data_IF_133237728471
#
_entry.id   IF_133237728471
#
_cell.length_a   1.000
_cell.length_b   1.000
_cell.length_c   1.000
_cell.angle_alpha   90.00
_cell.angle_beta   90.00
_cell.angle_gamma   90.00
#
_symmetry.space_group_name_H-M   'P 1'
#
loop_
_entity.id
_entity.type
_entity.pdbx_description
1 polymer ?
#
# COMPACT_ATOMS: atom_id res chain seq x y z
N UNK A 1 63.55 2.26 36.73
CA UNK A 1 63.17 2.38 35.26
C UNK A 1 62.38 2.21 34.05
N UNK A 2 61.81 0.98 34.02
CA UNK A 2 60.72 0.35 32.89
C UNK A 2 59.58 0.31 33.59
N UNK A 3 59.47 0.69 34.52
CA UNK A 3 57.91 0.85 35.26
C UNK A 3 57.28 2.31 34.70
N UNK A 4 57.63 3.50 34.48
CA UNK A 4 57.32 4.69 33.78
C UNK A 4 56.90 4.58 32.74
N UNK A 5 57.87 4.11 31.65
CA UNK A 5 57.43 4.45 30.29
C UNK A 5 56.04 3.56 29.76
N UNK A 6 55.66 2.50 30.68
CA UNK A 6 54.96 2.01 30.55
C UNK A 6 53.51 2.23 30.46
N UNK A 7 52.72 3.19 32.17
CA UNK A 7 52.20 4.06 32.60
C UNK A 7 51.95 5.00 31.32
N UNK A 8 52.93 5.75 30.69
CA UNK A 8 52.84 6.61 29.79
C UNK A 8 52.20 6.48 28.34
N UNK A 9 52.52 5.42 27.94
CA UNK A 9 52.57 4.83 26.90
C UNK A 9 50.78 4.03 26.74
N UNK A 10 50.08 3.79 28.19
CA UNK A 10 48.76 3.21 28.08
C UNK A 10 48.09 4.85 28.43
N UNK A 11 48.47 5.57 29.16
CA UNK A 11 47.52 6.45 29.28
C UNK A 11 47.69 7.36 27.64
N UNK A 12 48.67 7.26 27.03
CA UNK A 12 48.58 8.05 25.70
C UNK A 12 47.60 7.17 24.66
N UNK A 13 47.46 5.68 24.76
CA UNK A 13 46.55 5.00 23.66
C UNK A 13 45.00 5.27 24.12
N UNK A 14 44.65 5.31 25.41
CA UNK A 14 43.46 5.43 25.97
C UNK A 14 42.89 7.16 25.60
N UNK A 15 44.11 7.77 25.73
CA UNK A 15 43.30 9.75 25.57
C UNK A 15 42.91 9.84 24.32
N UNK A 16 43.74 8.47 22.74
CA UNK A 16 43.51 8.34 21.32
C UNK A 16 41.88 7.89 21.44
N UNK A 17 41.75 6.74 21.68
CA UNK A 17 40.74 5.81 21.60
C UNK A 17 39.13 7.09 22.43
N UNK A 18 39.57 7.28 23.43
CA UNK A 18 38.58 8.32 23.83
C UNK A 18 38.03 9.69 23.68
N UNK A 19 39.16 10.20 22.34
CA UNK A 19 38.97 11.51 21.27
C UNK A 19 38.14 11.26 19.94
N UNK A 20 38.44 10.03 19.79
CA UNK A 20 37.97 9.25 18.59
C UNK A 20 36.24 8.86 18.37
N UNK A 21 36.01 8.84 20.32
CA UNK A 21 34.22 8.68 20.64
C UNK A 21 33.74 9.36 20.60
N UNK A 22 34.29 10.49 21.01
CA UNK A 22 33.03 12.31 21.26
C UNK A 22 33.20 12.78 19.87
N UNK A 23 34.01 12.62 19.16
CA UNK A 23 34.00 12.81 17.60
C UNK A 23 32.63 12.00 16.79
N UNK A 24 32.38 10.86 17.48
CA UNK A 24 31.55 10.19 16.64
C UNK A 24 29.99 10.62 16.98
N UNK A 25 30.33 10.91 18.24
CA UNK A 25 28.71 11.14 18.97
C UNK A 25 28.63 13.02 18.62
N UNK A 26 29.35 13.64 18.41
CA UNK A 26 28.83 15.29 17.79
C UNK A 26 28.29 14.90 16.59
N UNK A 27 28.76 14.32 15.80
CA UNK A 27 28.23 13.97 14.02
C UNK A 27 27.39 13.21 13.85
N UNK A 28 26.72 12.36 14.86
CA UNK A 28 24.88 11.82 14.95
C UNK A 28 24.27 12.70 15.64
N UNK A 29 24.72 13.29 16.80
CA UNK A 29 23.72 14.58 17.27
C UNK A 29 23.13 15.56 16.44
N UNK A 30 23.92 15.83 15.57
CA UNK A 30 23.76 16.76 14.52
C UNK A 30 23.40 16.52 13.16
N UNK A 31 22.56 14.60 12.98
CA UNK A 31 22.04 14.48 11.85
C UNK A 31 20.69 14.73 12.18
N UNK A 32 20.09 13.59 13.60
CA UNK A 32 19.15 14.14 14.18
C UNK A 32 18.17 15.22 14.41
N UNK A 33 18.77 16.44 14.69
CA UNK A 33 18.13 17.52 14.53
C UNK A 33 17.81 18.39 13.33
N UNK A 34 18.51 17.39 12.24
CA UNK A 34 18.53 18.12 11.06
C UNK A 34 16.88 17.56 10.27
N UNK A 35 16.93 16.62 10.49
CA UNK A 35 15.77 15.37 10.36
C UNK A 35 14.70 15.67 10.96
N UNK A 36 14.42 16.07 12.15
CA UNK A 36 13.57 16.69 12.83
C UNK A 36 12.87 17.78 12.57
N UNK A 37 13.58 18.71 12.27
CA UNK A 37 13.01 20.07 11.47
C UNK A 37 12.30 19.87 10.10
N UNK A 38 12.97 18.76 9.29
CA UNK A 38 12.23 19.15 7.98
C UNK A 38 10.99 18.46 7.94
N UNK A 39 10.51 17.16 9.23
CA UNK A 39 9.47 16.88 9.38
C UNK A 39 8.54 17.75 9.97
N UNK A 40 8.62 18.97 10.48
CA UNK A 40 7.71 19.86 11.23
C UNK A 40 7.00 20.37 10.20
N UNK A 41 8.03 20.99 9.21
CA UNK A 41 7.37 21.68 8.08
C UNK A 41 6.21 21.47 7.54
N UNK A 42 6.43 20.30 7.13
CA UNK A 42 5.36 19.11 6.49
C UNK A 42 4.21 18.92 6.91
N UNK A 43 4.44 19.04 8.26
CA UNK A 43 3.18 18.92 8.96
C UNK A 43 1.86 19.73 8.69
N UNK A 44 2.87 21.43 9.33
CA UNK A 44 2.27 22.82 9.24
C UNK A 44 1.72 23.05 7.91
N UNK A 45 2.35 22.91 6.32
CA UNK A 45 2.06 23.02 5.45
C UNK A 45 0.80 22.05 5.35
N UNK A 46 0.61 20.90 5.90
CA UNK A 46 -0.41 19.96 5.37
C UNK A 46 -2.13 20.49 5.99
N UNK A 47 -1.77 20.82 7.45
CA UNK A 47 -2.51 21.26 7.95
C UNK A 47 -3.42 23.06 7.88
N UNK A 48 -2.46 23.81 7.28
CA UNK A 48 -3.23 24.49 6.38
C UNK A 48 -3.50 24.79 5.11
N UNK A 49 -3.56 23.40 4.50
CA UNK A 49 -4.65 22.83 3.56
C UNK A 49 -5.86 22.90 3.84
N UNK A 50 -6.20 21.91 5.09
CA UNK A 50 -7.15 21.54 5.73
C UNK A 50 -8.31 22.91 6.29
N UNK A 51 -7.50 23.79 6.51
CA UNK A 51 -8.52 24.55 7.23
C UNK A 51 -9.20 25.51 6.11
N UNK A 52 -9.41 25.32 5.16
CA UNK A 52 -10.19 26.35 4.15
C UNK A 52 -11.56 25.77 3.26
N UNK A 53 -11.88 24.65 4.68
CA UNK A 53 -12.72 23.98 3.85
C UNK A 53 -14.38 24.71 5.24
N UNK A 54 -14.23 25.38 4.50
CA UNK A 54 -15.43 26.55 5.38
C UNK A 54 -16.70 26.09 4.92
N UNK A 55 -17.87 24.89 5.44
CA UNK A 55 -19.25 24.53 5.48
C UNK A 55 -19.54 25.85 4.79
N UNK A 56 -20.46 25.36 3.77
CA UNK A 56 -21.88 26.39 3.54
C UNK A 56 -22.93 25.46 2.95
N UNK A 57 -23.56 25.95 3.69
CA UNK A 57 -25.21 25.90 3.61
C UNK A 57 -25.84 24.35 3.60
N UNK A 58 -26.39 23.86 4.64
CA UNK A 58 -27.86 22.58 4.42
C UNK A 58 -29.27 23.22 4.59
N UNK A 59 -29.35 23.20 2.97
CA UNK A 59 -30.81 23.24 2.77
C UNK A 59 -30.78 21.94 1.40
N UNK A 60 -31.64 21.25 1.72
CA UNK A 60 -32.32 19.98 1.00
C UNK A 60 -31.65 19.24 0.09
N UNK A 61 -30.62 18.42 0.39
CA UNK A 61 -30.38 17.40 -0.20
C UNK A 61 -30.98 16.40 -0.99
N UNK A 62 -31.34 16.46 -1.75
CA UNK A 62 -31.86 15.15 -2.86
C UNK A 62 -30.30 14.14 -2.94
N UNK A 63 -30.57 13.16 -1.97
CA UNK A 63 -29.80 11.93 -1.90
C UNK A 63 -29.50 11.80 -3.50
N UNK A 64 -27.82 12.76 -3.52
CA UNK A 64 -27.08 12.05 -4.93
C UNK A 64 -26.77 10.29 -4.42
N UNK A 65 -27.65 9.49 -5.19
CA UNK A 65 -26.85 7.99 -5.22
C UNK A 65 -25.26 8.59 -5.07
N UNK A 66 -24.55 7.34 -4.32
CA UNK A 66 -22.99 7.49 -4.37
C UNK A 66 -22.77 7.17 -5.90
N UNK A 67 -21.77 7.89 -6.21
CA UNK A 67 -21.43 7.51 -7.65
C UNK A 67 -20.39 6.36 -7.11
N UNK A 68 -20.99 4.94 -7.66
CA UNK A 68 -20.00 4.09 -7.61
C UNK A 68 -19.25 3.85 -8.75
N UNK A 69 -17.77 2.87 -8.30
CA UNK A 69 -16.75 2.85 -9.73
C UNK A 69 -17.51 1.69 -10.37
N UNK A 70 -17.45 2.04 -11.64
CA UNK A 70 -17.81 0.74 -12.83
C UNK A 70 -16.44 -0.36 -12.90
N UNK A 71 -17.16 -2.03 -12.25
CA UNK A 71 -15.95 -2.02 -12.46
C UNK A 71 -15.59 -2.90 -14.55
N UNK A 72 -14.67 -3.54 -14.37
CA UNK A 72 -14.08 -3.32 -15.66
C UNK A 72 -14.11 -1.69 -16.70
N UNK A 73 -14.76 -0.91 -16.12
CA UNK A 73 -14.52 0.28 -17.47
C UNK A 73 -13.83 1.15 -16.80
N UNK A 74 -13.51 1.91 -17.97
CA UNK A 74 -12.45 3.23 -17.63
C UNK A 74 -12.98 4.06 -18.25
N UNK A 75 -12.86 5.73 -17.60
CA UNK A 75 -12.97 6.89 -17.92
C UNK A 75 -11.98 7.30 -19.26
N UNK A 76 -11.05 6.72 -19.17
CA UNK A 76 -10.28 6.78 -20.18
C UNK A 76 -9.27 5.74 -20.83
N UNK A 77 -9.35 5.44 -22.42
CA UNK A 77 -8.65 4.28 -22.68
C UNK A 77 -7.13 4.17 -22.60
N UNK A 78 -6.40 3.01 -22.58
CA UNK A 78 -4.51 3.23 -22.32
C UNK A 78 -4.53 3.78 -23.31
N UNK A 79 -4.55 4.18 -24.78
CA UNK A 79 -4.32 4.71 -25.93
C UNK A 79 -4.69 6.03 -25.73
N UNK A 80 -5.44 6.97 -25.00
CA UNK A 80 -5.31 8.44 -24.73
C UNK A 80 -4.88 8.74 -23.66
N UNK A 81 -4.44 7.70 -22.47
CA UNK A 81 -3.33 8.24 -21.31
C UNK A 81 -2.04 8.15 -21.83
N UNK A 82 -1.86 7.01 -22.66
CA UNK A 82 -0.48 7.24 -23.20
C UNK A 82 -0.31 8.36 -24.15
N UNK A 83 -1.19 8.91 -24.42
CA UNK A 83 -1.07 10.09 -25.89
C UNK A 83 -0.69 11.13 -24.91
N UNK A 84 -1.44 11.09 -23.48
CA UNK A 84 -1.32 12.26 -22.45
C UNK A 84 0.11 12.51 -22.27
N UNK A 85 0.73 11.19 -21.85
CA UNK A 85 1.78 11.39 -21.19
C UNK A 85 3.25 12.06 -22.30
N UNK A 86 3.10 11.43 -23.73
CA UNK A 86 3.41 11.63 -24.53
C UNK A 86 3.74 13.14 -24.71
N UNK A 87 2.62 13.52 -24.43
CA UNK A 87 2.63 15.03 -24.50
C UNK A 87 3.03 15.95 -23.44
N UNK A 88 3.20 15.47 -22.41
CA UNK A 88 3.61 15.72 -21.13
C UNK A 88 5.22 15.76 -21.10
N UNK A 89 5.64 14.83 -21.88
CA UNK A 89 6.94 14.43 -22.06
C UNK A 89 7.86 15.74 -22.97
N UNK A 90 6.60 15.70 -23.85
CA UNK A 90 7.45 16.52 -24.78
C UNK A 90 6.98 17.99 -24.12
N UNK A 91 6.29 18.37 -23.31
CA UNK A 91 6.08 20.03 -22.83
C UNK A 91 7.34 19.91 -21.75
N UNK A 92 7.55 18.54 -20.90
CA UNK A 92 9.14 19.10 -20.25
C UNK A 92 10.32 19.22 -20.58
N UNK A 93 10.44 18.14 -21.54
CA UNK A 93 11.61 18.38 -22.85
C UNK A 93 11.78 19.93 -23.46
N UNK A 94 10.92 20.43 -23.85
CA UNK A 94 10.57 21.99 -23.92
C UNK A 94 10.95 22.65 -23.13
N UNK A 95 10.61 22.64 -21.77
CA UNK A 95 10.77 23.53 -21.05
C UNK A 95 12.31 23.45 -20.61
N UNK A 96 12.63 21.95 -20.04
CA UNK A 96 13.96 21.64 -19.69
C UNK A 96 15.06 22.22 -20.83
N UNK A 97 14.83 22.24 -22.12
CA UNK A 97 15.45 22.84 -23.58
C UNK A 97 15.40 24.28 -23.00
N UNK A 98 14.70 25.18 -22.55
CA UNK A 98 14.91 26.01 -22.39
C UNK A 98 15.34 26.73 -21.28
N UNK A 99 15.46 25.85 -19.94
CA UNK A 99 16.03 26.27 -19.04
C UNK A 99 17.96 25.95 -19.02
N UNK A 100 17.92 24.89 -19.07
CA UNK A 100 19.46 24.29 -19.99
C UNK A 100 20.11 25.75 -20.72
N UNK A 101 19.82 26.49 -21.12
CA UNK A 101 20.43 27.39 -21.92
C UNK A 101 20.96 28.66 -20.90
N UNK A 102 20.41 28.53 -19.81
CA UNK A 102 21.34 28.95 -18.28
C UNK A 102 21.55 28.12 -17.62
N UNK A 103 23.53 28.49 -17.03
CA UNK A 103 23.66 27.64 -15.92
C UNK A 103 23.98 26.08 -16.09
N UNK A 104 25.63 25.72 -15.86
CA UNK A 104 26.03 24.70 -15.32
C UNK A 104 26.88 24.67 -14.10
N UNK A 105 27.49 23.75 -13.79
CA UNK A 105 28.43 23.59 -12.75
C UNK A 105 27.81 23.17 -11.53
N UNK A 106 27.58 22.12 -10.62
CA UNK A 106 28.59 20.88 -10.47
C UNK A 106 27.84 19.96 -9.72
N UNK A 107 28.42 18.50 -10.23
CA UNK A 107 28.15 17.34 -9.66
C UNK A 107 28.77 17.02 -8.48
N UNK A 108 28.01 16.30 -7.26
CA UNK A 108 28.94 15.97 -6.25
C UNK A 108 28.13 14.44 -5.44
N UNK A 109 28.69 13.10 -5.58
CA UNK A 109 28.09 11.55 -5.36
C UNK A 109 28.14 11.57 -4.06
N UNK A 110 27.15 11.01 -3.56
CA UNK A 110 27.58 10.10 -2.14
C UNK A 110 27.06 8.34 -2.31
N UNK A 111 27.82 8.15 -1.51
CA UNK A 111 27.91 6.28 -1.45
C UNK A 111 27.37 5.66 -0.12
N UNK A 112 26.79 4.53 -0.54
CA UNK A 112 25.63 3.69 0.12
C UNK A 112 26.04 2.87 1.62
N UNK A 113 25.22 2.64 2.70
CA UNK A 113 25.93 1.80 3.25
C UNK A 113 24.60 0.67 3.57
N UNK A 114 25.12 -0.63 3.65
CA UNK A 114 24.10 -1.97 4.33
C UNK A 114 24.24 -2.28 5.78
N UNK A 115 22.76 -2.46 5.74
CA UNK A 115 23.02 -3.32 7.38
C UNK A 115 23.31 -4.48 7.63
N UNK A 116 22.98 -5.41 8.42
CA UNK A 116 23.10 -7.25 8.65
C UNK A 116 22.10 -7.15 9.37
N UNK A 117 21.70 -8.56 8.93
CA UNK A 117 20.21 -9.48 9.99
C UNK A 117 20.73 -10.22 11.25
N UNK A 118 19.82 -9.90 12.41
CA UNK A 118 20.46 -11.06 13.61
C UNK A 118 18.88 -12.00 13.62
N UNK A 119 18.94 -13.67 13.74
CA UNK A 119 17.92 -14.46 13.71
C UNK A 119 17.37 -14.33 15.26
N UNK A 120 16.15 -14.66 15.05
CA UNK A 120 15.42 -15.17 16.26
C UNK A 120 14.84 -16.44 16.37
N UNK A 121 15.30 -17.47 17.05
CA UNK A 121 14.72 -18.98 17.47
C UNK A 121 13.44 -18.71 18.07
N UNK A 122 12.40 -20.00 17.46
CA UNK A 122 10.89 -20.41 17.45
C UNK A 122 10.80 -21.36 18.80
N UNK A 123 9.89 -21.12 19.63
CA UNK A 123 9.15 -21.53 20.18
C UNK A 123 8.22 -22.79 20.03
N UNK A 124 8.27 -23.98 20.23
CA UNK A 124 7.36 -25.06 19.56
C UNK A 124 5.89 -25.27 20.76
N UNK A 125 5.09 -25.54 20.34
CA UNK A 125 4.06 -26.62 20.49
C UNK A 125 2.58 -25.45 21.31
N UNK A 126 1.23 -25.63 20.63
CA UNK A 126 0.03 -25.63 20.91
C UNK A 126 -0.71 -25.81 19.91
N UNK A 127 -1.24 -27.48 19.99
CA UNK A 127 -2.22 -27.64 18.61
C UNK A 127 -3.49 -27.06 18.51
N UNK A 128 -3.78 -26.02 18.75
CA UNK A 128 -4.45 -25.62 18.67
C UNK A 128 -4.99 -25.98 16.99
N UNK A 129 -6.07 -26.35 16.32
CA UNK A 129 -6.30 -26.00 15.28
C UNK A 129 -6.88 -24.74 14.84
N UNK A 130 -5.53 -23.97 14.62
CA UNK A 130 -5.79 -22.46 14.24
C UNK A 130 -5.48 -22.65 12.91
N UNK A 131 -6.59 -21.79 12.93
CA UNK A 131 -7.16 -21.69 11.25
C UNK A 131 -5.92 -20.81 10.61
N UNK A 132 -5.20 -20.59 9.78
CA UNK A 132 -3.99 -20.26 9.24
C UNK A 132 -4.35 -18.77 9.23
N UNK A 133 -3.57 -17.80 10.33
CA UNK A 133 -3.37 -16.66 10.41
C UNK A 133 -3.43 -16.07 9.05
N UNK A 134 -3.59 -15.59 8.56
CA UNK A 134 -3.76 -14.99 6.96
C UNK A 134 -2.48 -13.82 7.50
N UNK A 135 -1.66 -13.57 6.90
CA UNK A 135 -0.91 -12.62 7.44
C UNK A 135 -0.92 -11.57 6.33
N UNK A 136 -0.83 -10.07 6.62
CA UNK A 136 -0.91 -8.65 5.49
C UNK A 136 0.48 -8.30 5.83
N UNK A 137 0.67 -7.43 4.85
CA UNK A 137 1.47 -6.07 5.37
C UNK A 137 0.62 -4.78 5.18
N UNK A 138 -0.73 -4.94 4.94
CA UNK A 138 -1.19 -3.38 5.50
C UNK A 138 -2.88 -3.92 5.85
N UNK A 139 -3.40 -3.85 7.09
CA UNK A 139 -4.68 -3.20 7.60
C UNK A 139 -6.01 -3.16 6.87
N UNK A 140 -5.66 -2.13 5.64
CA UNK A 140 -6.91 -2.05 4.47
C UNK A 140 -7.17 -2.83 3.55
N UNK A 141 -6.54 -4.75 4.05
CA UNK A 141 -6.63 -5.68 3.29
C UNK A 141 -7.93 -6.26 4.29
N UNK A 142 -8.15 -6.05 5.48
CA UNK A 142 -9.18 -6.47 6.30
C UNK A 142 -10.30 -5.64 5.93
N UNK A 143 -11.51 -6.47 5.96
CA UNK A 143 -13.18 -5.79 5.92
C UNK A 143 -13.80 -6.15 6.24
N UNK A 144 -14.66 -5.33 6.29
CA UNK A 144 -16.64 -5.62 7.45
C UNK A 144 -17.38 -5.80 6.11
N UNK A 145 -18.74 -6.62 6.52
CA UNK A 145 -19.68 -6.61 5.77
C UNK A 145 -20.46 -5.66 6.48
N UNK A 146 -21.40 -4.12 5.35
CA UNK A 146 -22.11 -3.42 5.80
C UNK A 146 -23.30 -4.10 6.23
N UNK A 147 -23.59 -4.98 4.77
CA UNK A 147 -25.03 -5.13 4.30
C UNK A 147 -25.08 -6.67 3.81
N UNK A 148 -26.19 -7.65 3.39
CA UNK A 148 -26.18 -8.76 3.00
C UNK A 148 -27.48 -8.80 2.52
N UNK A 149 -28.08 -9.28 1.67
CA UNK A 149 -29.42 -9.25 0.68
C UNK A 149 -29.74 -10.33 2.11
N UNK A 150 -31.46 -10.70 1.75
CA UNK A 150 -32.59 -11.62 2.37
C UNK A 150 -31.92 -12.85 1.60
N UNK A 151 -31.63 -12.54 0.71
CA UNK A 151 -30.89 -14.36 0.12
C UNK A 151 -29.47 -14.78 -0.38
N UNK A 152 -29.48 -13.82 0.34
CA UNK A 152 -27.80 -14.13 0.60
C UNK A 152 -26.81 -14.14 -0.30
N UNK A 153 -27.06 -13.17 -1.17
CA UNK A 153 -26.73 -13.42 -2.93
C UNK A 153 -26.15 -12.53 -3.22
N UNK A 154 -26.21 -11.04 -2.64
CA UNK A 154 -24.72 -9.87 -2.82
C UNK A 154 -24.62 -9.81 -1.48
N UNK A 155 -23.21 -9.58 -0.89
CA UNK A 155 -22.88 -9.34 0.16
C UNK A 155 -22.33 -7.66 -0.18
N UNK A 156 -21.96 -6.32 0.71
CA UNK A 156 -22.13 -5.49 0.65
C UNK A 156 -20.58 -5.12 1.72
N UNK A 157 -19.49 -5.07 1.23
CA UNK A 157 -18.46 -4.41 1.79
C UNK A 157 -18.65 -2.55 2.31
N UNK A 158 -17.82 -2.19 3.64
CA UNK A 158 -17.66 -0.83 3.91
C UNK A 158 -16.88 -0.17 3.21
N UNK A 159 -16.30 -0.49 1.50
CA UNK A 159 -16.16 0.68 0.80
C UNK A 159 -17.42 0.32 0.02
N UNK A 160 -18.40 0.21 0.25
CA UNK A 160 -19.66 -0.01 -0.66
C UNK A 160 -19.75 -0.77 -1.48
N UNK A 161 -18.43 -1.44 -1.80
CA UNK A 161 -18.48 -2.48 -3.04
C UNK A 161 -19.40 -3.65 -3.15
N UNK A 162 -19.99 -4.04 -3.91
CA UNK A 162 -21.08 -5.38 -3.97
C UNK A 162 -20.59 -6.56 -4.81
N UNK A 163 -21.23 -7.72 -4.12
CA UNK A 163 -20.10 -9.04 -4.50
C UNK A 163 -21.18 -10.12 -4.81
N UNK A 164 -21.45 -10.31 -5.81
CA UNK A 164 -22.50 -11.29 -6.51
C UNK A 164 -21.85 -13.07 -5.53
N UNK A 165 -22.51 -13.82 -4.71
CA UNK A 165 -22.23 -14.71 -4.29
C UNK A 165 -23.07 -16.24 -5.33
N UNK A 166 -21.83 -16.92 -5.29
CA UNK A 166 -22.01 -18.17 -5.85
C UNK A 166 -23.48 -18.89 -5.19
N UNK A 167 -24.75 -19.14 -6.23
CA UNK A 167 -25.79 -19.91 -5.40
C UNK A 167 -25.72 -20.87 -4.83
N UNK A 168 -24.72 -22.05 -4.77
CA UNK A 168 -24.67 -22.70 -3.67
C UNK A 168 -23.59 -22.53 -2.08
N UNK A 169 -23.40 -21.48 -2.27
CA UNK A 169 -22.69 -20.93 -1.01
C UNK A 169 -23.74 -19.45 -0.50
N UNK A 170 -24.62 -18.98 -0.65
CA UNK A 170 -25.57 -18.08 -0.20
C UNK A 170 -25.88 -18.33 0.52
N UNK A 171 -26.42 -19.52 1.54
CA UNK A 171 -26.59 -19.71 2.65
C UNK A 171 -25.59 -19.41 3.93
N UNK A 172 -24.32 -19.40 3.71
CA UNK A 172 -23.28 -19.05 3.83
C UNK A 172 -22.83 -18.03 4.53
N UNK A 173 -23.58 -16.96 3.86
CA UNK A 173 -23.21 -15.26 3.88
C UNK A 173 -24.77 -15.05 5.02
N UNK A 174 -25.86 -15.55 5.54
CA UNK A 174 -26.75 -15.37 6.19
C UNK A 174 -26.50 -14.67 7.64
N UNK A 175 -25.66 -15.41 8.09
CA UNK A 175 -25.23 -15.04 9.50
C UNK A 175 -24.00 -14.18 9.67
N UNK A 176 -23.73 -13.23 8.89
CA UNK A 176 -22.22 -12.92 9.03
C UNK A 176 -22.49 -11.37 9.32
N UNK A 177 -22.10 -10.65 10.16
CA UNK A 177 -22.29 -9.87 11.16
C UNK A 177 -21.75 -8.76 10.69
N UNK A 178 -22.14 -7.40 10.87
CA UNK A 178 -21.06 -6.01 10.29
C UNK A 178 -19.74 -6.21 11.42
N UNK A 179 -19.42 -6.42 12.56
CA UNK A 179 -18.68 -6.62 13.43
C UNK A 179 -17.34 -7.60 12.80
N UNK A 180 -17.77 -8.88 11.72
CA UNK A 180 -16.89 -9.81 11.46
C UNK A 180 -16.21 -9.15 10.43
N UNK A 181 -14.71 -9.84 10.70
CA UNK A 181 -13.38 -9.93 10.19
C UNK A 181 -13.93 -10.54 8.52
N UNK A 182 -13.71 -9.90 7.17
CA UNK A 182 -13.73 -10.38 5.51
C UNK A 182 -12.35 -10.28 5.31
N UNK A 183 -12.11 -11.23 4.66
CA UNK A 183 -11.11 -11.37 3.40
C UNK A 183 -11.40 -11.85 2.18
N UNK A 184 -10.76 -10.52 1.35
CA UNK A 184 -10.84 -10.79 0.06
C UNK A 184 -9.36 -11.46 -0.60
N UNK A 185 -9.86 -12.72 -1.47
CA UNK A 185 -8.76 -13.79 -1.81
C UNK A 185 -9.10 -14.18 -3.64
N UNK A 186 -8.29 -14.40 -3.98
CA UNK A 186 -8.16 -15.00 -5.23
C UNK A 186 -8.81 -16.28 -5.09
N UNK A 187 -9.99 -16.91 -6.28
CA UNK A 187 -10.33 -18.18 -6.41
C UNK A 187 -9.26 -18.84 -7.29
N UNK A 188 -8.51 -20.17 -6.85
CA UNK A 188 -7.57 -20.63 -7.53
C UNK A 188 -8.63 -22.16 -7.78
N UNK A 189 -10.06 -21.94 -8.20
CA UNK A 189 -10.48 -23.58 -8.87
C UNK A 189 -10.73 -23.02 -10.16
N UNK A 190 -9.83 -24.32 -10.84
CA UNK A 190 -9.44 -24.23 -12.08
C UNK A 190 -11.11 -24.15 -12.76
N UNK A 191 -12.18 -24.65 -12.64
CA UNK A 191 -13.49 -24.38 -13.33
C UNK A 191 -14.13 -23.81 -12.63
N UNK A 192 -14.01 -22.54 -11.69
CA UNK A 192 -15.16 -21.96 -11.08
C UNK A 192 -15.06 -20.81 -12.35
N UNK A 193 -16.30 -20.11 -12.54
CA UNK A 193 -16.86 -19.19 -13.25
C UNK A 193 -16.51 -17.47 -11.71
N UNK A 194 -15.92 -17.80 -10.92
CA UNK A 194 -15.73 -16.78 -9.52
C UNK A 194 -15.03 -16.70 -9.78
N UNK A 195 -13.92 -15.58 -9.40
CA UNK A 195 -12.67 -14.61 -9.78
C UNK A 195 -11.67 -14.41 -8.71
N UNK A 196 -12.79 -14.99 -7.61
CA UNK A 196 -12.35 -14.28 -5.81
C UNK A 196 -13.70 -14.92 -5.06
N UNK A 197 -12.99 -14.87 -3.77
CA UNK A 197 -13.53 -15.63 -2.67
C UNK A 197 -13.73 -14.86 -1.46
N UNK A 198 -14.54 -14.59 -1.15
CA UNK A 198 -14.58 -14.23 0.35
C UNK A 198 -14.82 -14.76 1.76
N UNK A 199 -13.70 -14.55 2.71
CA UNK A 199 -12.90 -15.50 3.76
C UNK A 199 -13.65 -14.91 4.97
N UNK A 200 -14.83 -14.89 6.11
CA UNK A 200 -14.99 -14.86 7.19
C UNK A 200 -14.57 -15.65 8.14
N UNK A 201 -13.43 -14.76 8.66
CA UNK A 201 -12.42 -15.01 9.66
C UNK A 201 -13.15 -15.70 11.00
N UNK A 202 -14.54 -14.96 11.55
CA UNK A 202 -14.72 -15.62 12.57
C UNK A 202 -15.96 -16.70 12.64
N UNK A 203 -16.44 -16.73 11.52
CA UNK A 203 -17.71 -17.99 11.13
C UNK A 203 -16.03 -19.14 10.50
N UNK A 204 -15.51 -19.04 9.83
CA UNK A 204 -14.59 -19.70 8.60
C UNK A 204 -15.44 -19.73 7.39
N UNK A 205 -16.79 -19.26 7.42
CA UNK A 205 -17.15 -19.21 5.90
C UNK A 205 -16.55 -18.70 4.91
N UNK A 206 -15.71 -19.56 3.86
CA UNK A 206 -15.04 -19.17 2.52
C UNK A 206 -16.60 -19.31 1.29
N UNK A 207 -16.54 -18.20 0.70
CA UNK A 207 -17.49 -18.15 -0.44
C UNK A 207 -17.01 -17.91 -1.54
N UNK A 208 -17.41 -18.36 -2.51
CA UNK A 208 -16.54 -17.67 -4.38
C UNK A 208 -17.73 -16.51 -4.62
N UNK A 209 -17.01 -15.90 -5.17
CA UNK A 209 -17.78 -14.41 -5.10
C UNK A 209 -17.06 -13.80 -7.06
N UNK A 210 -18.23 -12.94 -7.12
CA UNK A 210 -17.31 -11.79 -8.37
C UNK A 210 -17.82 -10.62 -8.06
N UNK A 211 -16.89 -9.38 -8.11
CA UNK A 211 -17.17 -8.03 -8.00
C UNK A 211 -18.58 -7.82 -9.21
N UNK A 212 -19.32 -7.45 -8.59
CA UNK A 212 -20.82 -6.75 -9.03
C UNK A 212 -20.34 -5.22 -8.86
N UNK A 213 -20.39 -4.30 -8.20
CA UNK A 213 -20.40 -3.14 -7.90
C UNK A 213 -19.12 -2.84 -7.85
N UNK A 214 -18.14 -2.02 -7.98
CA UNK A 214 -16.68 -1.41 -7.14
C UNK A 214 -17.26 -0.52 -6.20
N UNK A 215 -15.93 -0.22 -5.63
CA UNK A 215 -16.40 0.77 -4.19
C UNK A 215 -16.77 1.89 -4.50
N UNK A 216 -17.50 3.32 -3.57
CA UNK A 216 -17.83 4.16 -3.28
C UNK A 216 -16.88 5.40 -4.08
N UNK A 217 -17.37 6.13 -5.30
CA UNK A 217 -15.66 6.75 -5.55
C UNK A 217 -15.09 8.08 -4.52
N UNK A 218 -14.36 8.15 -4.42
CA UNK A 218 -13.75 9.11 -2.72
C UNK A 218 -14.29 9.08 -1.59
N UNK A 219 -14.76 7.28 -1.41
CA UNK A 219 -14.91 6.53 -0.33
C UNK A 219 -13.80 6.85 0.71
N UNK A 220 -14.03 7.03 1.98
CA UNK A 220 -13.19 6.86 3.25
C UNK A 220 -12.27 5.39 3.26
N UNK A 221 -13.12 4.96 2.32
CA UNK A 221 -11.74 3.30 2.37
C UNK A 221 -11.74 2.75 0.95
N UNK A 222 -11.87 3.76 0.41
CA UNK A 222 -11.99 3.79 -1.42
C UNK A 222 -10.38 4.27 -1.72
N UNK A 223 -8.92 2.92 -2.40
CA UNK A 223 -8.12 3.05 -2.67
C UNK A 223 -7.75 3.78 -3.94
N UNK A 224 -6.71 4.29 -4.69
CA UNK A 224 -6.68 4.35 -5.71
C UNK A 224 -5.22 4.70 -6.03
N UNK A 225 -4.87 4.47 -6.69
CA UNK A 225 -3.37 4.85 -7.64
C UNK A 225 -2.95 6.21 -8.06
N UNK A 226 -2.01 6.46 -7.15
CA UNK A 226 -1.81 8.33 -7.47
C UNK A 226 -0.42 8.13 -8.29
N UNK A 227 0.69 7.10 -8.12
CA UNK A 227 2.03 7.19 -8.75
C UNK A 227 2.01 5.45 -9.51
N UNK A 228 3.16 5.10 -10.30
CA UNK A 228 3.31 4.14 -10.41
C UNK A 228 4.76 3.98 -10.98
N UNK A 229 5.60 3.51 -10.42
CA UNK A 229 7.19 3.13 -11.29
C UNK A 229 7.14 1.61 -11.37
N UNK A 230 7.13 1.63 -12.93
CA UNK A 230 6.95 0.60 -13.80
C UNK A 230 8.22 -0.12 -13.46
N UNK A 231 9.53 0.87 -13.74
CA UNK A 231 11.01 0.10 -13.50
C UNK A 231 11.12 -0.32 -12.34
N UNK A 232 10.86 0.21 -11.32
CA UNK A 232 11.04 -0.54 -10.10
C UNK A 232 9.98 -1.74 -9.47
N UNK A 233 8.99 -1.61 -10.35
CA UNK A 233 7.34 -2.48 -9.78
C UNK A 233 6.96 -1.91 -8.53
N UNK A 234 6.84 -0.38 -8.45
CA UNK A 234 6.44 0.06 -6.91
C UNK A 234 4.96 0.77 -7.76
N UNK A 235 4.21 0.97 -6.90
CA UNK A 235 2.77 1.46 -7.00
C UNK A 235 2.68 2.50 -5.38
N UNK A 236 1.73 3.57 -5.31
CA UNK A 236 1.71 4.10 -4.48
C UNK A 236 0.60 4.51 -4.59
N UNK A 237 -0.51 4.23 -3.98
CA UNK A 237 -1.77 4.66 -3.29
C UNK A 237 -1.96 6.04 -2.43
N UNK A 238 -3.00 6.56 -2.49
CA UNK A 238 -3.31 8.06 -1.81
C UNK A 238 -3.49 7.91 -0.41
N UNK A 239 -3.38 6.91 0.37
CA UNK A 239 -2.96 6.90 1.80
C UNK A 239 -1.35 7.00 2.00
N UNK A 240 -0.69 6.97 1.22
CA UNK A 240 0.95 7.43 0.90
C UNK A 240 1.27 6.20 1.32
N UNK A 241 0.94 4.62 1.36
CA UNK A 241 1.56 3.32 1.38
C UNK A 241 1.96 3.01 0.00
N UNK A 242 3.49 2.93 0.20
CA UNK A 242 3.82 2.00 -1.12
C UNK A 242 4.17 0.48 -1.44
N UNK A 243 3.49 -0.27 -2.19
CA UNK A 243 3.70 -1.26 -2.82
C UNK A 243 4.46 -1.81 -3.83
N UNK A 244 5.08 -2.62 -3.31
CA UNK A 244 6.59 -3.40 -4.17
C UNK A 244 5.96 -4.69 -4.79
N UNK A 245 5.49 -4.94 -5.91
CA UNK A 245 4.61 -5.76 -6.78
C UNK A 245 5.57 -6.63 -7.14
N UNK A 246 4.64 -8.21 -7.40
CA UNK A 246 6.06 -9.63 -7.76
C UNK A 246 6.15 -9.02 -9.29
N UNK A 247 7.29 -9.41 -9.56
CA UNK A 247 7.51 -9.18 -10.93
C UNK A 247 7.02 -10.37 -12.00
N UNK A 248 6.59 -11.32 -11.24
CA UNK A 248 5.77 -12.13 -11.96
C UNK A 248 4.58 -11.22 -12.71
N UNK A 249 4.18 -10.34 -11.63
CA UNK A 249 2.64 -10.00 -12.47
C UNK A 249 2.91 -8.37 -12.99
N UNK A 250 3.83 -7.80 -13.30
CA UNK A 250 4.35 -6.66 -14.33
C UNK A 250 3.86 -6.79 -16.18
N UNK A 251 3.75 -8.02 -16.43
CA UNK A 251 3.06 -8.05 -17.46
C UNK A 251 1.18 -7.30 -17.40
N UNK A 252 0.54 -7.67 -15.70
CA UNK A 252 -0.47 -6.99 -15.68
C UNK A 252 -0.73 -5.79 -15.56
N UNK A 253 -0.03 -5.63 -14.29
CA UNK A 253 0.41 -4.17 -13.72
C UNK A 253 0.92 -2.87 -15.05
N UNK A 254 1.95 -3.27 -15.87
CA UNK A 254 1.72 -2.12 -16.99
C UNK A 254 0.36 -1.51 -17.53
N UNK A 255 -0.34 -2.47 -17.30
CA UNK A 255 -1.50 -2.02 -18.07
C UNK A 255 -2.79 -1.13 -17.09
N UNK A 256 -1.93 -1.32 -15.97
CA UNK A 256 -2.37 -0.38 -14.80
C UNK A 256 -2.29 1.65 -15.41
N UNK A 257 -3.05 2.04 -14.54
CA UNK A 257 -3.06 3.70 -14.73
C UNK A 257 -3.29 4.33 -13.87
N UNK A 258 -3.24 5.34 -13.46
CA UNK A 258 -3.15 6.38 -12.44
C UNK A 258 -4.56 7.10 -12.73
N UNK A 259 -5.27 6.80 -11.20
CA UNK A 259 -6.54 7.08 -10.58
C UNK A 259 -7.11 5.55 -10.64
N UNK A 260 -6.85 4.19 -11.67
CA UNK A 260 -7.32 3.16 -11.33
C UNK A 260 -7.78 2.81 -9.75
N UNK A 261 -9.19 2.14 -9.46
CA UNK A 261 -9.65 2.09 -8.15
C UNK A 261 -8.90 0.64 -7.70
N UNK A 262 -8.39 0.63 -6.38
CA UNK A 262 -8.10 -0.50 -6.04
C UNK A 262 -8.54 -1.21 -5.07
N UNK A 263 -8.93 -2.53 -4.76
CA UNK A 263 -9.62 -3.20 -3.27
C UNK A 263 -8.34 -3.86 -3.31
N UNK A 264 -7.65 -3.33 -1.79
CA UNK A 264 -6.95 -4.75 -1.13
C UNK A 264 -7.28 -5.68 -0.39
N UNK A 265 -5.98 -6.98 -0.79
CA UNK A 265 -6.34 -7.96 -0.01
C UNK A 265 -5.77 -9.07 0.28
N UNK A 266 -6.13 -10.62 0.28
CA UNK A 266 -5.09 -11.41 0.76
C UNK A 266 -4.68 -12.08 -0.24
N UNK A 267 -2.84 -12.44 0.03
CA UNK A 267 -2.73 -13.34 -1.46
C UNK A 267 -2.36 -14.89 -0.67
N UNK A 268 -3.04 -15.83 -0.51
CA UNK A 268 -3.12 -17.09 0.04
C UNK A 268 -2.49 -18.11 -1.20
N UNK A 269 -1.66 -17.52 -1.71
CA UNK A 269 -1.01 -18.64 -2.62
C UNK A 269 0.45 -18.68 -2.13
N UNK A 270 0.44 -20.16 -1.61
CA UNK A 270 1.74 -20.94 -1.42
C UNK A 270 2.86 -20.88 -1.55
N UNK A 271 2.95 -20.58 -2.89
CA UNK A 271 4.63 -20.37 -3.33
C UNK A 271 5.07 -18.75 -4.05
N UNK A 272 3.47 -17.93 -3.13
CA UNK A 272 4.33 -16.55 -3.14
C UNK A 272 4.87 -15.66 -1.93
N UNK A 273 6.05 -14.76 -1.98
CA UNK A 273 6.22 -14.40 -0.54
C UNK A 273 5.59 -12.90 -0.66
N UNK A 274 4.44 -12.66 -1.21
CA UNK A 274 3.79 -11.41 -1.48
C UNK A 274 2.34 -11.73 -0.61
N UNK A 275 2.30 -11.31 0.77
CA UNK A 275 1.01 -11.69 0.57
C UNK A 275 -0.19 -11.08 0.87
N UNK A 276 -0.25 -9.76 -0.04
CA UNK A 276 -1.69 -8.77 -0.33
C UNK A 276 -1.36 -9.28 -1.99
N UNK A 277 -3.00 -8.79 -2.34
CA UNK A 277 -3.33 -8.88 -3.61
C UNK A 277 -3.78 -7.64 -3.55
N UNK A 278 -3.30 -6.43 -5.08
CA UNK A 278 -4.06 -5.51 -4.97
C UNK A 278 -5.06 -5.83 -6.03
N UNK A 279 -6.36 -5.90 -6.30
CA UNK A 279 -7.69 -5.92 -7.30
C UNK A 279 -8.30 -4.31 -7.70
N UNK A 280 -7.37 -4.33 -8.78
CA UNK A 280 -7.91 -3.22 -10.25
C UNK A 280 -9.50 -3.43 -10.90
N UNK A 281 -10.15 -2.48 -9.59
CA UNK A 281 -11.77 -2.89 -10.10
C UNK A 281 -11.89 -2.44 -11.51
N UNK A 282 -11.00 -1.72 -12.03
CA UNK A 282 -11.38 -0.87 -13.65
C UNK A 282 -10.76 -1.92 -14.54
N UNK A 283 -9.71 -2.44 -13.89
CA UNK A 283 -9.58 -3.99 -15.58
C UNK A 283 -9.88 -5.49 -14.70
N UNK A 284 -10.39 -5.55 -13.94
CA UNK A 284 -10.78 -6.53 -13.08
C UNK A 284 -9.87 -7.73 -12.82
N UNK A 285 -9.16 -7.03 -12.74
CA UNK A 285 -7.45 -8.21 -12.63
C UNK A 285 -6.98 -7.84 -11.32
N UNK A 286 -5.81 -8.78 -10.88
CA UNK A 286 -4.96 -8.57 -9.02
C UNK A 286 -3.41 -8.51 -9.47
N UNK A 287 -2.73 -8.00 -8.94
CA UNK A 287 -1.27 -8.36 -8.91
C UNK A 287 -0.90 -8.39 -7.05
N UNK A 288 -0.20 -9.08 -7.13
CA UNK A 288 0.74 -9.85 -6.01
C UNK A 288 1.56 -8.55 -5.26
N UNK A 289 1.63 -8.29 -4.19
CA UNK A 289 2.35 -7.02 -3.91
C UNK A 289 3.15 -7.33 -1.87
N UNK A 290 3.44 -6.54 -1.33
CA UNK A 290 3.82 -6.41 -0.56
C UNK A 290 4.03 -4.59 -0.08
N UNK A 291 3.45 -4.19 1.17
CA UNK A 291 3.50 -2.68 1.64
C UNK A 291 4.96 -2.61 2.30
N UNK A 292 5.70 -1.41 1.77
CA UNK A 292 6.97 -1.42 2.20
C UNK A 292 7.13 -0.36 3.37
N UNK A 293 5.82 0.61 3.23
CA UNK A 293 5.81 1.63 4.80
C UNK A 293 4.54 1.11 5.36
N UNK A 294 4.65 0.16 5.92
CA UNK A 294 3.63 -0.43 7.21
C UNK A 294 3.29 0.77 8.01
N UNK A 295 2.15 1.71 8.23
CA UNK A 295 2.14 2.56 9.18
C UNK A 295 1.05 1.12 10.30
#
# INVERSE_FOLDING_TARGET
>A
MKSLTWHIAYCAALMTTFAGQIKAEETESTKEEVAETGREERKTKALSFLGSLKIRGAEGEEKQEAEHVEVGNRSLSHAEWVKGQEAKEKIATARKNRAEGKEGVEKRSLESVEPSEEAVEDVTNAEIIAKPTYYTSHQGAMHRPIAVTVLGDIVTLEDGSEWIVKYSHRYKTLDWLASDSILVLPNHAWFSSYYFRLVNQMTGADIEVNLLKGPIYNGVYTHWIIAIDYLNCELCLEDGSIWRISSGDYSTMKKWLVNDTIILGINDSWLSSKPNILLNVNMLNYVSGICENGF
#
